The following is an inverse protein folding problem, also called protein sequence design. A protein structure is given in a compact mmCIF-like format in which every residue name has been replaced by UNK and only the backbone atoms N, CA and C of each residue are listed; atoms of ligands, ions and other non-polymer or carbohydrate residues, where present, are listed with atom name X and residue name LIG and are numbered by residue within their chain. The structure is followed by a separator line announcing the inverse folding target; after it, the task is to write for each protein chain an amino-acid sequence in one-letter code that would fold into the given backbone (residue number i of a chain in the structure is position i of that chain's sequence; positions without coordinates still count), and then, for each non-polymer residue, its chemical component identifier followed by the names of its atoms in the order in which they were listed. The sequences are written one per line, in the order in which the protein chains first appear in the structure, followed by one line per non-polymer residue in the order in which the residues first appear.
data_IF_837291833509
#
_entry.id   IF_837291833509
#
_cell.length_a   1.000
_cell.length_b   1.000
_cell.length_c   1.000
_cell.angle_alpha   90.00
_cell.angle_beta   90.00
_cell.angle_gamma   90.00
#
_symmetry.space_group_name_H-M   'P 1'
#
loop_
_entity.id
_entity.type
_entity.pdbx_description
1 polymer ?
#
# COMPACT_ATOMS: atom_id res chain seq x y z
N UNK A 1 13.32 -27.79 -62.38
CA UNK A 1 11.83 -27.53 -62.69
C UNK A 1 11.31 -27.26 -61.43
N UNK A 2 10.98 -26.00 -61.27
CA UNK A 2 10.24 -25.17 -60.50
C UNK A 2 9.09 -26.26 -59.62
N UNK A 3 8.54 -26.04 -58.07
CA UNK A 3 6.91 -25.85 -57.71
C UNK A 3 6.82 -24.95 -56.97
N UNK A 4 6.03 -24.17 -57.36
CA UNK A 4 5.32 -23.30 -56.65
C UNK A 4 4.31 -23.73 -56.00
N UNK A 5 3.38 -23.63 -54.92
CA UNK A 5 2.21 -24.01 -54.56
C UNK A 5 1.14 -23.03 -53.96
N UNK A 6 0.50 -23.15 -54.51
CA UNK A 6 -0.64 -22.27 -54.70
C UNK A 6 -1.72 -22.69 -53.54
N UNK A 7 -2.25 -21.67 -52.77
CA UNK A 7 -3.54 -21.71 -51.89
C UNK A 7 -4.79 -21.85 -52.62
N UNK A 8 -5.38 -22.91 -52.66
CA UNK A 8 -6.76 -22.81 -53.03
C UNK A 8 -7.68 -22.43 -52.06
N UNK A 9 -8.39 -21.59 -52.88
CA UNK A 9 -9.59 -20.69 -51.82
C UNK A 9 -10.94 -21.85 -51.98
N UNK A 10 -11.56 -22.30 -51.33
CA UNK A 10 -12.98 -22.96 -50.92
C UNK A 10 -13.44 -21.90 -50.42
N UNK A 11 -15.25 -21.48 -50.81
CA UNK A 11 -15.86 -20.64 -50.34
C UNK A 11 -16.85 -21.00 -49.39
N UNK A 12 -17.13 -20.15 -48.19
CA UNK A 12 -17.29 -20.57 -47.10
C UNK A 12 -19.06 -20.61 -47.26
N UNK A 13 -19.52 -21.05 -46.68
CA UNK A 13 -21.53 -21.13 -46.55
C UNK A 13 -21.51 -20.02 -45.97
N UNK A 14 -22.95 -19.60 -46.61
CA UNK A 14 -23.50 -18.21 -45.86
C UNK A 14 -23.77 -18.73 -44.28
N UNK A 15 -23.55 -18.40 -43.10
CA UNK A 15 -23.95 -18.33 -42.05
C UNK A 15 -24.39 -16.97 -41.42
N UNK A 16 -25.96 -16.40 -41.36
CA UNK A 16 -26.20 -15.13 -41.04
C UNK A 16 -25.70 -14.75 -39.66
N UNK A 17 -24.93 -13.36 -39.75
CA UNK A 17 -24.06 -12.64 -38.54
C UNK A 17 -25.74 -12.01 -38.21
N UNK A 18 -25.98 -12.06 -36.94
CA UNK A 18 -26.73 -10.86 -36.36
C UNK A 18 -25.68 -10.27 -35.80
N UNK A 19 -26.15 -8.69 -35.63
CA UNK A 19 -25.14 -7.58 -35.91
C UNK A 19 -24.65 -7.62 -33.67
N UNK A 20 -23.21 -6.99 -33.75
CA UNK A 20 -22.26 -6.69 -32.63
C UNK A 20 -23.25 -5.89 -31.61
N UNK A 21 -24.19 -6.28 -31.24
CA UNK A 21 -24.93 -5.41 -29.93
C UNK A 21 -25.96 -6.08 -29.09
N UNK A 22 -25.49 -7.46 -28.98
CA UNK A 22 -26.36 -8.83 -28.21
C UNK A 22 -25.72 -9.24 -26.77
N UNK A 23 -24.31 -9.09 -26.48
CA UNK A 23 -24.05 -9.41 -25.67
C UNK A 23 -23.10 -8.68 -24.49
N UNK A 24 -24.31 -7.60 -24.25
CA UNK A 24 -23.88 -7.31 -22.59
C UNK A 24 -25.21 -7.20 -22.27
N UNK A 25 -25.02 -7.34 -20.81
CA UNK A 25 -26.00 -7.56 -19.68
C UNK A 25 -26.79 -8.71 -19.67
N UNK A 26 -26.83 -10.00 -19.14
CA UNK A 26 -27.90 -10.37 -18.14
C UNK A 26 -27.44 -10.23 -16.74
N UNK A 27 -27.86 -9.47 -15.88
CA UNK A 27 -28.17 -9.77 -14.56
C UNK A 27 -27.37 -8.66 -14.04
N UNK A 28 -27.84 -8.05 -13.83
CA UNK A 28 -27.49 -6.27 -12.66
C UNK A 28 -28.64 -5.95 -12.45
N UNK A 29 -29.82 -6.30 -11.51
CA UNK A 29 -30.99 -5.31 -10.97
C UNK A 29 -30.46 -4.51 -10.35
N UNK A 30 -30.47 -3.28 -9.94
CA UNK A 30 -31.06 -2.50 -10.53
C UNK A 30 -30.85 -1.19 -11.68
N UNK A 31 -31.40 -1.26 -12.00
CA UNK A 31 -31.76 0.33 -12.84
C UNK A 31 -31.21 1.35 -12.70
N UNK A 32 -29.94 1.50 -13.11
CA UNK A 32 -29.48 2.28 -14.35
C UNK A 32 -30.20 3.47 -15.07
N UNK A 33 -30.92 4.51 -14.41
CA UNK A 33 -31.60 5.82 -15.14
C UNK A 33 -30.36 6.12 -15.74
N UNK A 34 -30.17 6.11 -16.87
CA UNK A 34 -29.16 7.08 -18.06
C UNK A 34 -27.76 6.24 -17.99
N UNK A 35 -27.47 4.97 -19.03
CA UNK A 35 -26.15 5.13 -19.79
C UNK A 35 -25.49 6.31 -20.01
N UNK A 36 -25.83 7.64 -20.21
CA UNK A 36 -24.83 8.63 -20.24
C UNK A 36 -23.67 8.92 -19.54
N UNK A 37 -24.04 8.33 -17.50
CA UNK A 37 -23.13 8.73 -16.91
C UNK A 37 -22.41 7.00 -16.56
N UNK A 38 -20.89 7.27 -17.05
CA UNK A 38 -20.32 5.77 -16.68
C UNK A 38 -20.23 4.87 -15.31
N UNK A 39 -20.40 4.03 -15.17
CA UNK A 39 -20.49 3.56 -13.67
C UNK A 39 -19.24 4.03 -12.89
N UNK A 40 -18.88 3.55 -11.73
CA UNK A 40 -17.94 3.83 -11.26
C UNK A 40 -16.64 2.81 -11.46
N UNK A 41 -15.53 3.62 -11.21
CA UNK A 41 -14.40 2.44 -12.14
C UNK A 41 -14.06 1.71 -10.95
N UNK A 42 -13.42 0.55 -11.31
CA UNK A 42 -12.96 -0.68 -10.68
C UNK A 42 -12.25 -0.36 -9.45
N UNK A 43 -11.06 0.73 -8.97
CA UNK A 43 -10.76 1.31 -8.45
C UNK A 43 -11.12 2.03 -7.00
N UNK A 44 -12.38 2.80 -7.61
CA UNK A 44 -13.04 3.14 -6.77
C UNK A 44 -14.13 2.10 -6.26
N UNK A 45 -14.55 1.47 -7.01
CA UNK A 45 -15.88 0.24 -6.17
C UNK A 45 -15.03 -0.26 -5.32
N UNK A 46 -13.92 -0.97 -5.65
CA UNK A 46 -12.59 -1.80 -4.43
C UNK A 46 -12.89 -0.98 -3.35
N UNK A 47 -12.64 0.29 -3.18
CA UNK A 47 -13.10 0.97 -1.58
C UNK A 47 -14.57 0.40 -1.30
N UNK A 48 -15.17 0.16 -2.04
CA UNK A 48 -17.06 -0.01 -1.19
C UNK A 48 -17.00 -1.47 -1.08
N UNK A 49 -16.53 -2.22 -2.13
CA UNK A 49 -16.40 -3.88 -1.73
C UNK A 49 -14.76 -4.25 -1.83
N UNK A 50 -14.25 -4.21 -0.60
CA UNK A 50 -12.86 -5.01 -0.77
C UNK A 50 -12.80 -6.29 -1.47
N UNK A 51 -14.21 -6.89 -1.58
CA UNK A 51 -14.11 -8.53 -1.89
C UNK A 51 -13.65 -8.05 -3.40
N UNK A 52 -14.59 -7.34 -4.06
CA UNK A 52 -14.51 -7.69 -5.77
C UNK A 52 -13.21 -7.34 -6.26
N UNK A 53 -12.22 -6.71 -5.42
CA UNK A 53 -11.26 -6.39 -6.58
C UNK A 53 -10.32 -7.58 -6.26
N UNK A 54 -10.62 -8.88 -4.99
CA UNK A 54 -10.05 -9.76 -5.03
C UNK A 54 -10.67 -10.99 -6.21
N UNK A 55 -11.40 -10.82 -6.20
CA UNK A 55 -11.96 -11.50 -6.71
C UNK A 55 -12.22 -11.33 -8.17
N UNK A 56 -12.30 -10.09 -8.93
CA UNK A 56 -12.69 -10.03 -10.46
C UNK A 56 -11.21 -9.27 -11.18
N UNK A 57 -10.55 -8.39 -10.02
CA UNK A 57 -9.28 -7.24 -10.78
C UNK A 57 -8.26 -8.08 -9.69
N UNK A 58 -7.34 -8.90 -10.14
CA UNK A 58 -6.26 -9.52 -9.36
C UNK A 58 -5.23 -8.50 -9.50
N UNK A 59 -5.08 -7.73 -10.37
CA UNK A 59 -3.93 -6.25 -10.72
C UNK A 59 -4.01 -5.36 -9.58
N UNK A 60 -5.48 -4.91 -8.65
CA UNK A 60 -5.51 -4.03 -8.28
C UNK A 60 -4.87 -4.77 -6.24
N UNK A 61 -5.59 -5.62 -6.79
CA UNK A 61 -5.27 -6.67 -5.00
C UNK A 61 -3.67 -7.36 -4.98
N UNK A 62 -3.04 -7.01 -5.90
CA UNK A 62 -1.41 -7.40 -5.88
C UNK A 62 -0.55 -6.15 -5.38
N UNK A 63 -1.35 -5.11 -4.99
CA UNK A 63 -0.69 -3.96 -4.41
C UNK A 63 -1.28 -4.15 -3.39
N UNK A 64 0.39 -4.09 -2.45
CA UNK A 64 0.64 -4.22 -1.39
C UNK A 64 -0.52 -3.07 -0.31
N UNK A 65 -0.64 -1.61 -0.83
CA UNK A 65 -1.15 -0.62 -0.16
C UNK A 65 -2.23 -0.66 -0.38
N UNK A 66 -2.68 -1.33 -1.56
CA UNK A 66 -4.33 -1.76 -1.20
C UNK A 66 -4.82 -3.15 -0.33
N UNK A 67 -4.27 -3.26 0.76
CA UNK A 67 -4.53 -4.81 1.80
C UNK A 67 -4.97 -3.68 2.54
N UNK A 68 -5.85 -4.04 3.78
CA UNK A 68 -6.70 -3.42 4.97
C UNK A 68 -5.28 -3.73 5.84
N UNK A 69 -5.15 -2.27 7.01
CA UNK A 69 -4.73 -1.99 7.46
C UNK A 69 -4.67 -3.02 8.69
N UNK A 70 -4.21 -3.38 9.71
CA UNK A 70 -4.07 -3.98 11.07
C UNK A 70 -4.09 -3.24 12.38
N UNK A 71 -4.33 -3.31 13.34
CA UNK A 71 -4.28 -2.27 14.30
C UNK A 71 -3.24 -1.48 15.14
N UNK A 72 -2.14 -3.06 14.98
CA UNK A 72 -0.48 -1.93 15.20
C UNK A 72 -0.09 -1.52 13.99
N UNK A 73 -0.48 -1.38 12.95
CA UNK A 73 0.04 -0.38 12.14
C UNK A 73 -0.52 0.85 12.46
N UNK A 74 -1.73 1.24 12.69
CA UNK A 74 -2.83 2.43 13.36
C UNK A 74 -1.76 2.98 14.74
N UNK A 75 -1.18 1.85 15.11
CA UNK A 75 -0.81 1.97 16.78
C UNK A 75 0.78 2.72 16.44
N UNK A 76 1.29 2.20 15.34
CA UNK A 76 2.74 2.79 14.75
C UNK A 76 3.06 4.02 14.46
N UNK A 77 2.07 4.40 13.61
CA UNK A 77 1.88 5.58 12.80
C UNK A 77 1.17 6.50 13.50
N UNK A 78 0.20 6.45 14.13
CA UNK A 78 -0.41 7.63 15.17
C UNK A 78 0.18 7.42 16.52
N UNK A 79 0.58 6.55 17.38
CA UNK A 79 0.75 6.08 18.80
C UNK A 79 -0.42 7.06 20.02
N UNK A 80 0.07 8.54 19.93
CA UNK A 80 -0.73 9.13 21.45
C UNK A 80 -2.45 9.48 20.56
N UNK A 81 -2.04 9.84 19.23
CA UNK A 81 -3.28 10.42 18.62
C UNK A 81 -4.56 9.35 18.34
N UNK A 82 -3.81 7.84 18.09
CA UNK A 82 -4.80 6.69 18.22
C UNK A 82 -5.54 6.63 19.95
N UNK A 83 -4.68 6.79 20.56
CA UNK A 83 -5.11 7.36 22.36
C UNK A 83 -6.70 7.81 22.57
N UNK A 84 -6.22 9.02 21.48
CA UNK A 84 -7.20 10.31 22.15
C UNK A 84 -8.10 10.26 21.44
N UNK A 85 -8.23 9.37 20.27
CA UNK A 85 -9.39 9.56 19.27
C UNK A 85 -10.83 8.78 20.09
N UNK A 86 -10.82 7.74 20.78
CA UNK A 86 -11.95 7.30 21.36
C UNK A 86 -12.81 8.11 22.72
N UNK A 87 -11.36 9.17 23.16
CA UNK A 87 -11.66 9.79 24.74
C UNK A 87 -12.75 11.12 24.09
N UNK A 88 -13.33 11.37 22.78
CA UNK A 88 -13.70 12.47 22.14
C UNK A 88 -15.26 12.27 21.43
N UNK A 89 -15.94 11.10 22.22
CA UNK A 89 -16.95 10.23 21.79
C UNK A 89 -18.13 11.77 21.81
N UNK A 90 -18.11 12.56 22.16
CA UNK A 90 -18.81 13.68 22.04
C UNK A 90 -18.84 15.05 20.90
N UNK A 91 -17.45 15.19 20.11
CA UNK A 91 -17.54 15.90 19.15
C UNK A 91 -17.54 14.80 17.77
N UNK A 92 -17.47 13.38 18.23
CA UNK A 92 -17.75 12.59 16.92
C UNK A 92 -19.34 12.59 16.88
N UNK A 93 -20.51 12.48 17.61
CA UNK A 93 -21.82 13.05 17.38
C UNK A 93 -22.22 14.58 16.56
N UNK A 94 -21.44 15.44 16.75
CA UNK A 94 -21.25 16.98 16.30
C UNK A 94 -20.74 16.72 14.74
N UNK A 95 -19.93 16.12 14.05
CA UNK A 95 -19.49 16.16 12.76
C UNK A 95 -19.92 14.68 12.15
N UNK A 96 -20.62 14.06 11.08
CA UNK A 96 -20.80 12.83 10.62
C UNK A 96 -19.82 12.66 9.37
N UNK A 97 -18.83 13.68 8.93
CA UNK A 97 -18.03 13.49 7.63
C UNK A 97 -16.96 12.98 8.67
N UNK A 98 -16.00 13.32 9.88
CA UNK A 98 -15.56 12.68 10.55
C UNK A 98 -14.68 11.13 10.96
N UNK A 99 -16.56 10.28 11.13
CA UNK A 99 -16.94 9.06 11.45
C UNK A 99 -16.50 8.21 10.06
N UNK A 100 -17.37 8.92 8.82
CA UNK A 100 -17.18 8.30 7.46
C UNK A 100 -15.79 8.33 7.01
N UNK A 101 -14.82 9.08 7.30
CA UNK A 101 -13.50 9.35 7.04
C UNK A 101 -13.01 7.93 7.73
N UNK A 102 -13.22 7.94 8.93
CA UNK A 102 -12.25 6.93 9.94
C UNK A 102 -12.79 4.92 9.23
N UNK A 103 -14.25 5.32 8.82
CA UNK A 103 -14.84 3.93 8.61
C UNK A 103 -14.16 3.56 7.37
N UNK A 104 -13.75 4.36 6.28
CA UNK A 104 -12.97 4.12 4.79
C UNK A 104 -11.40 3.57 5.19
N UNK A 105 -11.12 4.25 6.09
CA UNK A 105 -8.98 4.20 6.62
C UNK A 105 -9.31 2.28 6.78
N UNK A 106 -9.94 1.93 7.57
CA UNK A 106 -10.21 0.13 7.86
C UNK A 106 -9.96 -0.82 6.62
N UNK A 107 -10.17 0.05 5.14
CA UNK A 107 -10.05 -1.01 4.03
C UNK A 107 -9.18 -0.97 3.31
N UNK A 108 -7.73 0.08 3.48
CA UNK A 108 -6.71 0.66 2.51
C UNK A 108 -5.79 1.38 3.47
N UNK A 109 -4.34 0.35 3.38
CA UNK A 109 -3.95 1.05 4.12
C UNK A 109 -2.98 2.63 3.33
N UNK A 110 -3.09 2.66 2.18
CA UNK A 110 -2.52 4.07 1.56
C UNK A 110 -3.35 5.41 2.32
N UNK A 111 -5.19 5.06 2.47
CA UNK A 111 -5.74 5.92 3.19
C UNK A 111 -5.31 6.94 4.55
N UNK A 112 -4.17 6.16 5.11
CA UNK A 112 -3.78 6.54 6.13
C UNK A 112 -3.30 7.98 6.42
N UNK A 113 -2.73 8.61 5.05
CA UNK A 113 -2.27 9.96 4.68
C UNK A 113 -3.16 10.96 4.67
N UNK A 114 -4.50 10.34 4.24
CA UNK A 114 -5.64 11.33 4.23
C UNK A 114 -6.21 10.95 5.92
N UNK A 115 -6.08 10.49 6.74
CA UNK A 115 -6.57 10.47 8.24
C UNK A 115 -5.30 11.35 9.04
N UNK A 116 -4.10 11.20 8.97
CA UNK A 116 -3.43 11.70 9.37
C UNK A 116 -3.74 12.98 9.81
N UNK A 117 -3.78 14.24 9.53
CA UNK A 117 -4.29 15.71 9.38
C UNK A 117 -5.31 15.82 10.47
N UNK A 118 -6.43 15.15 10.10
CA UNK A 118 -7.86 15.17 10.78
C UNK A 118 -7.53 14.78 12.45
N UNK A 119 -6.26 13.63 12.58
CA UNK A 119 -6.20 12.96 13.65
C UNK A 119 -5.16 13.73 14.76
N UNK A 120 -4.28 14.88 14.11
CA UNK A 120 -3.65 16.02 14.07
C UNK A 120 -4.45 17.00 14.81
N UNK A 121 -5.72 17.36 14.34
CA UNK A 121 -6.10 18.43 14.81
C UNK A 121 -7.35 18.07 16.13
N UNK A 122 -8.06 16.66 15.94
CA UNK A 122 -8.45 16.17 16.67
C UNK A 122 -7.93 16.09 17.82
N UNK A 123 -6.79 15.88 18.03
CA UNK A 123 -6.12 15.45 19.44
C UNK A 123 -4.98 16.51 19.65
N UNK A 124 -4.98 17.48 19.01
CA UNK A 124 -4.69 19.04 19.78
C UNK A 124 -5.78 19.34 20.21
N UNK A 125 -7.01 19.56 19.68
CA UNK A 125 -7.86 19.84 20.63
C UNK A 125 -8.47 19.14 22.04
N UNK A 126 -7.93 17.92 21.63
CA UNK A 126 -8.34 17.06 23.27
C UNK A 126 -7.44 17.27 24.33
N UNK A 127 -6.23 17.56 23.70
CA UNK A 127 -4.86 17.84 24.53
C UNK A 127 -4.93 19.48 25.08
N UNK A 128 -5.63 20.09 23.90
CA UNK A 128 -5.68 21.36 24.66
C UNK A 128 -7.33 21.49 25.57
N UNK A 129 -8.03 21.07 25.58
CA UNK A 129 -9.31 20.61 26.52
C UNK A 129 -8.72 20.14 27.64
N UNK A 130 -8.36 19.12 27.86
CA UNK A 130 -7.37 18.43 28.96
C UNK A 130 -6.42 19.24 29.47
N UNK A 131 -5.76 20.28 29.07
CA UNK A 131 -4.55 20.89 29.51
C UNK A 131 -5.47 22.47 30.53
N UNK A 132 -6.52 22.92 29.51
CA UNK A 132 -7.07 23.97 29.85
C UNK A 132 -8.02 24.14 31.17
N UNK A 133 -8.34 22.37 31.40
CA UNK A 133 -9.13 22.03 31.85
C UNK A 133 -8.89 22.18 33.66
N UNK A 134 -7.31 21.23 33.04
CA UNK A 134 -6.26 21.23 34.49
C UNK A 134 -5.37 22.13 34.74
N UNK A 135 -5.12 23.27 33.67
CA UNK A 135 -4.32 24.64 34.42
C UNK A 135 -5.31 25.36 35.14
N UNK A 136 -6.88 25.75 35.04
CA UNK A 136 -7.42 26.36 35.87
C UNK A 136 -7.45 26.45 37.71
N UNK A 137 -7.52 24.82 37.60
CA UNK A 137 -7.26 24.13 38.91
C UNK A 137 -6.27 24.65 39.98
N UNK A 138 -5.01 24.75 38.88
CA UNK A 138 -3.62 25.55 39.26
C UNK A 138 -3.90 26.77 39.89
N UNK A 139 -4.40 27.80 39.01
CA UNK A 139 -4.19 29.08 39.20
C UNK A 139 -5.35 29.68 40.26
N UNK A 140 -6.31 28.73 40.59
CA UNK A 140 -7.39 29.04 41.54
C UNK A 140 -6.53 28.51 42.82
N UNK A 141 -5.30 28.01 42.67
CA UNK A 141 -4.72 27.62 43.99
C UNK A 141 -4.12 29.28 44.81
N UNK A 142 -3.39 29.57 43.92
CA UNK A 142 -2.62 30.78 43.67
C UNK A 142 -2.90 31.51 44.13
N UNK A 143 -4.19 32.14 43.57
CA UNK A 143 -5.25 32.89 44.12
C UNK A 143 -6.01 32.59 45.63
N UNK A 144 -5.85 31.88 45.86
CA UNK A 144 -6.46 31.53 48.00
C UNK A 144 -5.37 32.25 48.57
N UNK A 145 -3.85 31.61 48.30
CA UNK A 145 -2.88 31.86 49.05
C UNK A 145 -2.36 33.68 48.47
N UNK A 146 -2.57 33.94 47.92
CA UNK A 146 -2.70 35.93 47.50
C UNK A 146 -3.39 36.72 48.69
N UNK A 147 -4.85 35.89 48.89
CA UNK A 147 -6.14 36.60 49.11
C UNK A 147 -6.02 36.74 50.98
N UNK A 148 -5.07 35.78 51.69
CA UNK A 148 -4.83 36.09 53.19
C UNK A 148 -3.46 36.83 53.22
N UNK A 149 -2.71 37.72 52.47
CA UNK A 149 -1.42 38.31 52.64
C UNK A 149 -2.14 39.90 52.30
N UNK A 150 -3.45 40.28 52.07
CA UNK A 150 -3.84 41.60 51.96
C UNK A 150 -4.63 42.54 52.49
N UNK A 151 -5.48 41.75 53.42
CA UNK A 151 -6.37 42.00 54.32
C UNK A 151 -5.79 42.95 56.06
N UNK A 152 -5.11 43.89 55.54
CA UNK A 152 -5.18 45.53 56.57
C UNK A 152 -4.96 46.54 55.44
N UNK A 153 -6.20 47.21 55.10
CA UNK A 153 -6.48 49.12 54.94
C UNK A 153 -7.78 49.11 54.60
N UNK A 154 -8.40 49.86 55.21
CA UNK A 154 -9.50 50.52 54.59
C UNK A 154 -10.37 50.63 54.10
N UNK A 155 -11.78 50.28 54.86
CA UNK A 155 -13.12 51.08 54.60
C UNK A 155 -13.69 51.99 53.19
N UNK A 156 -14.73 51.67 52.40
CA UNK A 156 -15.96 51.99 52.48
C UNK A 156 -15.92 52.88 51.03
N UNK A 157 -17.18 51.97 50.40
CA UNK A 157 -18.31 52.54 49.43
C UNK A 157 -18.04 53.40 48.30
N UNK A 158 -18.87 52.39 47.02
CA UNK A 158 -19.12 52.75 45.86
C UNK A 158 -19.44 52.29 44.97
N UNK A 159 -20.73 52.62 44.65
CA UNK A 159 -21.34 51.33 44.20
C UNK A 159 -21.59 51.43 42.04
N UNK A 160 -21.42 50.71 41.42
CA UNK A 160 -22.31 49.99 40.22
C UNK A 160 -21.69 48.64 39.88
N UNK A 161 -22.87 48.71 39.05
CA UNK A 161 -23.52 47.16 38.46
C UNK A 161 -22.64 46.75 37.04
N UNK A 162 -22.60 45.83 36.73
CA UNK A 162 -22.69 44.97 35.40
C UNK A 162 -22.77 43.90 35.22
N UNK A 163 -23.49 42.86 35.39
CA UNK A 163 -23.28 41.28 34.88
C UNK A 163 -22.50 40.40 34.94
N UNK A 164 -22.83 39.67 35.77
CA UNK A 164 -22.52 38.13 36.16
C UNK A 164 -22.91 37.56 35.21
N UNK A 165 -22.38 37.17 33.88
CA UNK A 165 -23.24 35.68 33.63
C UNK A 165 -22.67 34.22 34.33
N UNK A 166 -23.39 33.37 34.82
CA UNK A 166 -22.78 31.94 35.35
C UNK A 166 -21.78 31.58 35.52
N UNK A 167 -21.81 31.03 36.48
CA UNK A 167 -20.62 30.54 37.40
C UNK A 167 -21.92 29.39 38.28
N UNK A 168 -22.10 28.23 37.88
CA UNK A 168 -22.91 27.10 38.54
C UNK A 168 -22.38 25.34 37.68
N UNK A 169 -21.21 25.31 37.66
CA UNK A 169 -21.08 23.95 37.47
C UNK A 169 -19.17 23.72 38.39
N UNK A 170 -18.99 24.29 39.43
CA UNK A 170 -17.88 24.35 40.41
C UNK A 170 -18.42 24.16 41.50
N UNK A 171 -18.99 23.00 41.97
CA UNK A 171 -19.06 22.27 43.40
C UNK A 171 -19.11 20.83 43.42
N UNK A 172 -17.67 20.39 43.26
CA UNK A 172 -17.61 18.64 44.04
C UNK A 172 -15.98 19.19 44.66
N UNK A 173 -16.07 19.77 45.53
CA UNK A 173 -14.28 19.33 46.36
C UNK A 173 -14.01 18.31 46.97
N UNK A 174 -13.28 17.49 45.71
CA UNK A 174 -12.82 16.34 46.06
C UNK A 174 -10.98 16.87 46.91
N UNK A 175 -10.81 16.02 47.71
CA UNK A 175 -9.45 16.75 48.06
C UNK A 175 -8.47 16.31 47.63
N UNK A 176 -7.39 17.10 46.95
CA UNK A 176 -5.89 17.13 46.28
C UNK A 176 -6.04 17.74 44.96
N UNK A 177 -7.23 18.34 44.30
CA UNK A 177 -6.73 19.55 42.98
C UNK A 177 -5.83 19.90 42.67
N UNK A 178 -4.78 20.26 43.63
CA UNK A 178 -3.84 20.46 43.15
C UNK A 178 -2.60 20.05 42.62
N UNK A 179 -2.68 19.06 43.50
CA UNK A 179 -1.82 17.60 42.76
C UNK A 179 -2.39 16.88 42.54
N UNK A 180 -3.69 16.43 42.07
CA UNK A 180 -3.75 15.86 40.96
C UNK A 180 -3.66 16.64 39.42
N UNK A 181 -3.91 17.77 39.77
CA UNK A 181 -3.93 18.98 38.39
C UNK A 181 -2.55 18.88 38.17
N UNK A 182 -1.33 19.05 38.91
CA UNK A 182 -0.17 18.74 38.84
C UNK A 182 0.32 17.62 38.15
N UNK A 183 -0.06 16.72 38.61
CA UNK A 183 0.37 15.01 38.36
C UNK A 183 -0.10 15.06 36.74
N UNK A 184 -1.58 15.56 36.19
CA UNK A 184 -2.11 15.38 34.86
C UNK A 184 -1.26 16.10 33.71
N UNK A 185 -0.96 17.79 34.45
CA UNK A 185 -0.31 18.09 33.74
C UNK A 185 1.22 18.08 33.48
N UNK A 186 2.01 16.96 34.24
CA UNK A 186 3.28 16.41 33.82
C UNK A 186 2.88 15.18 33.01
N UNK A 187 2.01 14.26 33.50
CA UNK A 187 1.63 13.32 32.31
C UNK A 187 1.07 13.44 31.00
N UNK A 188 0.41 14.38 30.93
CA UNK A 188 0.55 15.22 29.24
C UNK A 188 1.87 15.55 28.67
N UNK A 189 2.34 15.96 29.68
CA UNK A 189 4.25 16.58 29.00
C UNK A 189 4.92 15.26 28.72
N UNK A 190 5.00 14.70 29.62
CA UNK A 190 5.88 12.91 29.34
C UNK A 190 5.62 12.38 28.43
N UNK A 191 3.83 12.27 27.94
CA UNK A 191 3.15 11.44 26.77
C UNK A 191 3.62 12.56 25.59
N UNK A 192 3.28 13.64 25.29
CA UNK A 192 4.03 14.34 24.43
C UNK A 192 5.95 14.26 24.35
N UNK A 193 6.09 14.30 24.99
CA UNK A 193 7.71 13.64 24.78
C UNK A 193 7.71 12.38 24.49
N UNK A 194 7.46 11.54 24.81
CA UNK A 194 7.43 10.27 24.57
C UNK A 194 6.53 9.94 23.07
N UNK A 195 5.72 10.62 22.51
CA UNK A 195 4.91 10.83 21.46
C UNK A 195 6.23 11.80 20.28
N UNK A 196 6.98 12.32 20.65
CA UNK A 196 8.54 13.13 19.94
C UNK A 196 9.25 11.91 19.36
N UNK A 197 9.79 11.11 20.57
CA UNK A 197 10.94 10.43 20.64
C UNK A 197 10.18 9.07 19.76
N UNK A 198 9.09 8.61 19.56
CA UNK A 198 8.61 7.88 18.69
C UNK A 198 8.55 8.12 17.19
N UNK A 199 8.27 9.58 17.62
CA UNK A 199 8.20 10.09 15.59
C UNK A 199 9.45 9.69 15.33
N UNK A 200 10.37 9.87 15.75
CA UNK A 200 11.38 10.22 15.24
C UNK A 200 12.41 8.59 15.23
N UNK A 201 12.39 8.17 15.86
CA UNK A 201 12.58 6.19 15.77
C UNK A 201 12.04 6.20 14.77
N UNK A 202 10.31 5.86 14.79
CA UNK A 202 10.05 5.12 13.71
C UNK A 202 10.49 5.76 12.33
N UNK A 203 10.53 7.53 11.99
CA UNK A 203 11.02 7.95 10.51
C UNK A 203 12.44 7.44 10.92
N UNK A 204 13.29 7.19 11.16
CA UNK A 204 14.39 6.79 11.22
C UNK A 204 15.14 5.66 11.10
N UNK A 205 14.37 4.36 11.53
CA UNK A 205 14.16 2.87 11.41
C UNK A 205 13.35 3.06 10.68
N UNK A 206 12.33 2.52 10.40
CA UNK A 206 11.23 2.23 9.21
C UNK A 206 10.98 3.12 7.85
N UNK A 207 10.75 4.45 7.81
CA UNK A 207 10.74 5.34 6.97
C UNK A 207 11.36 6.01 5.88
N UNK A 208 12.97 5.98 6.56
CA UNK A 208 14.12 6.21 6.14
C UNK A 208 15.12 5.37 5.67
N UNK A 209 14.22 4.43 4.43
CA UNK A 209 14.90 3.03 3.97
C UNK A 209 15.11 3.16 2.31
N UNK A 210 15.93 3.16 1.19
CA UNK A 210 15.96 3.40 -0.04
C UNK A 210 15.63 2.08 -0.38
N UNK A 211 15.14 2.17 -1.36
CA UNK A 211 14.17 0.90 -2.33
C UNK A 211 15.12 0.52 -3.27
N UNK A 212 16.28 1.41 -4.03
CA UNK A 212 16.99 1.08 -5.10
C UNK A 212 18.73 0.41 -4.61
N UNK A 213 18.72 0.79 -3.49
CA UNK A 213 20.04 0.19 -2.86
C UNK A 213 19.63 -0.63 -1.88
N UNK A 214 20.45 -1.49 -1.73
CA UNK A 214 19.70 -2.57 -0.51
C UNK A 214 20.94 -2.85 0.63
N UNK A 215 20.38 -2.19 1.96
CA UNK A 215 21.24 -2.69 2.55
C UNK A 215 21.40 -3.85 3.48
N UNK A 216 22.53 -4.77 3.70
CA UNK A 216 22.19 -5.76 4.60
C UNK A 216 23.34 -5.67 5.52
N UNK A 217 22.88 -5.82 6.95
CA UNK A 217 23.84 -6.25 7.90
C UNK A 217 24.72 -7.68 7.78
N UNK A 218 25.94 -7.48 8.21
CA UNK A 218 26.97 -8.76 8.46
C UNK A 218 27.05 -9.44 9.94
N UNK A 219 27.43 -10.13 10.11
CA UNK A 219 27.14 -10.70 11.75
C UNK A 219 27.87 -10.08 12.78
N UNK A 220 28.72 -9.44 12.16
CA UNK A 220 29.28 -8.60 13.26
C UNK A 220 29.15 -6.99 12.86
N UNK A 221 27.55 -6.58 12.99
CA UNK A 221 27.15 -5.31 12.44
C UNK A 221 27.69 -4.71 11.51
N UNK A 222 28.76 -4.86 10.81
CA UNK A 222 29.45 -4.26 9.88
C UNK A 222 27.52 -3.85 8.39
N UNK A 223 27.66 -2.69 8.05
CA UNK A 223 26.90 -2.50 6.94
C UNK A 223 27.47 -2.74 5.49
N UNK A 224 26.98 -3.68 5.00
CA UNK A 224 27.20 -3.56 2.78
C UNK A 224 26.11 -3.32 2.84
N UNK A 225 26.61 -2.20 1.70
CA UNK A 225 25.42 -1.30 0.80
C UNK A 225 25.67 -2.31 -0.67
N UNK A 226 24.93 -3.18 -1.19
CA UNK A 226 24.30 -3.35 -2.12
C UNK A 226 23.60 -2.93 -3.36
N UNK A 227 24.25 -2.58 -4.26
CA UNK A 227 23.87 -1.67 -5.95
C UNK A 227 24.01 -3.01 -6.64
N UNK A 228 23.18 -3.95 -6.84
CA UNK A 228 22.99 -4.83 -7.90
C UNK A 228 22.18 -3.92 -9.29
N UNK A 229 21.22 -3.04 -8.60
CA UNK A 229 19.69 -2.65 -9.37
C UNK A 229 20.71 -2.10 -10.43
N UNK A 230 21.14 -0.41 -9.59
CA UNK A 230 21.98 0.31 -10.30
C UNK A 230 22.92 -0.23 -11.51
N UNK A 231 24.02 -1.34 -10.89
CA UNK A 231 24.78 -2.05 -12.02
C UNK A 231 24.20 -2.71 -12.94
N UNK A 232 23.12 -3.47 -12.81
CA UNK A 232 22.75 -3.73 -13.77
C UNK A 232 22.16 -3.35 -14.88
N UNK A 233 20.98 -2.08 -14.43
CA UNK A 233 20.77 -1.06 -15.55
C UNK A 233 21.76 0.13 -15.72
N UNK A 234 22.90 0.30 -15.33
CA UNK A 234 24.35 0.99 -15.97
C UNK A 234 24.20 0.12 -17.17
N UNK A 235 24.62 -1.01 -16.92
CA UNK A 235 25.15 -2.18 -18.43
C UNK A 235 23.83 -2.39 -19.01
N UNK A 236 22.81 -2.33 -18.86
CA UNK A 236 21.70 -2.32 -19.74
C UNK A 236 21.70 -0.72 -21.01
N UNK A 237 22.28 0.24 -19.90
CA UNK A 237 22.46 1.74 -20.91
C UNK A 237 23.74 1.57 -21.73
N UNK A 238 24.62 1.09 -21.19
CA UNK A 238 26.35 1.55 -21.99
C UNK A 238 26.18 0.55 -22.97
N UNK A 239 25.72 -0.93 -22.79
CA UNK A 239 25.89 -2.42 -23.91
C UNK A 239 24.72 -2.66 -24.77
N UNK A 240 23.76 -2.10 -24.42
CA UNK A 240 22.72 -2.34 -25.33
C UNK A 240 22.46 -1.43 -26.76
N UNK A 241 21.58 -1.65 -27.65
CA UNK A 241 21.47 -0.42 -28.19
C UNK A 241 20.25 0.38 -27.76
N UNK A 242 20.31 1.94 -28.50
CA UNK A 242 19.48 2.49 -27.68
C UNK A 242 17.56 2.54 -27.90
N UNK A 243 17.71 1.31 -29.21
CA UNK A 243 16.15 1.14 -29.19
C UNK A 243 15.49 -0.58 -28.68
N UNK A 244 16.49 -0.90 -28.00
CA UNK A 244 16.40 -1.86 -27.62
C UNK A 244 14.90 -2.16 -26.36
N UNK A 245 14.37 -3.34 -26.86
CA UNK A 245 13.46 -3.32 -25.38
C UNK A 245 13.67 -4.42 -24.80
N UNK A 246 13.08 -3.78 -23.70
CA UNK A 246 13.43 -4.67 -22.30
C UNK A 246 12.00 -5.48 -21.55
N UNK A 247 11.84 -6.73 -21.68
CA UNK A 247 10.59 -7.38 -20.88
C UNK A 247 10.99 -7.45 -19.27
N UNK A 248 10.33 -6.98 -18.70
CA UNK A 248 10.29 -7.17 -17.29
C UNK A 248 8.94 -6.65 -16.37
N UNK A 249 8.60 -7.26 -15.26
CA UNK A 249 7.56 -7.62 -14.63
C UNK A 249 7.03 -5.77 -14.61
N UNK A 250 5.82 -4.93 -14.25
CA UNK A 250 5.90 -3.89 -14.00
C UNK A 250 5.85 -3.15 -13.10
N UNK A 251 6.38 -3.53 -12.00
CA UNK A 251 7.15 -2.93 -10.82
C UNK A 251 8.08 -2.09 -11.37
N UNK A 252 8.68 -2.74 -12.51
CA UNK A 252 10.14 -2.14 -12.72
C UNK A 252 10.17 -0.61 -13.45
N UNK A 253 8.91 -0.89 -14.54
CA UNK A 253 8.99 -0.28 -16.07
C UNK A 253 9.71 1.23 -15.17
N UNK A 254 9.34 1.73 -14.53
CA UNK A 254 9.55 3.56 -14.49
C UNK A 254 11.24 3.20 -13.85
N UNK A 255 12.17 2.24 -13.34
CA UNK A 255 13.18 2.80 -12.88
C UNK A 255 13.96 2.08 -13.82
N UNK A 256 13.58 1.44 -14.93
CA UNK A 256 14.16 1.20 -15.90
C UNK A 256 14.47 2.16 -17.29
N UNK A 257 13.21 2.87 -17.15
CA UNK A 257 12.96 4.24 -18.26
C UNK A 257 13.58 4.93 -17.84
N UNK A 258 13.59 5.46 -16.05
CA UNK A 258 14.08 6.74 -15.61
C UNK A 258 16.00 6.05 -15.66
N UNK A 259 16.87 5.18 -15.37
CA UNK A 259 18.01 4.69 -15.00
C UNK A 259 18.50 4.25 -16.37
N UNK A 260 18.13 3.29 -16.94
CA UNK A 260 18.47 2.65 -18.55
C UNK A 260 18.53 3.01 -19.22
N UNK A 261 17.62 4.10 -19.53
CA UNK A 261 16.91 4.79 -20.19
C UNK A 261 16.83 3.66 -21.64
N UNK A 262 16.05 2.77 -21.48
CA UNK A 262 15.29 1.94 -22.96
C UNK A 262 13.83 1.83 -22.49
N UNK A 263 14.00 1.34 -23.78
CA UNK A 263 11.97 0.97 -24.01
C UNK A 263 11.42 -0.46 -23.00
N UNK A 264 10.71 0.33 -22.49
CA UNK A 264 10.00 -1.04 -21.73
C UNK A 264 8.58 -1.70 -22.53
N UNK A 265 8.04 -2.77 -22.04
CA UNK A 265 6.84 -3.18 -22.26
C UNK A 265 5.77 -2.79 -21.52
N UNK A 266 5.81 -2.82 -20.40
CA UNK A 266 4.95 -2.76 -19.45
C UNK A 266 5.52 -1.63 -18.22
N UNK A 267 4.49 -0.79 -17.79
CA UNK A 267 5.02 0.18 -16.76
C UNK A 267 4.18 0.30 -15.47
N UNK A 268 4.33 0.93 -14.59
CA UNK A 268 4.10 0.69 -13.46
C UNK A 268 2.49 1.23 -13.35
N UNK A 269 2.02 2.15 -14.31
CA UNK A 269 0.84 2.92 -14.31
C UNK A 269 -0.63 2.02 -14.66
N UNK A 270 -0.25 0.39 -15.45
CA UNK A 270 -1.22 -0.09 -15.64
C UNK A 270 -2.44 -0.15 -16.35
N UNK A 271 -2.22 0.59 -16.99
CA UNK A 271 -3.43 1.23 -17.87
C UNK A 271 -4.31 -0.06 -18.67
N UNK A 272 -3.27 -0.73 -19.22
CA UNK A 272 -3.69 -2.08 -20.40
C UNK A 272 -3.22 -3.32 -19.66
N UNK A 273 -4.35 -3.62 -18.68
CA UNK A 273 -4.41 -5.58 -18.43
C UNK A 273 -4.19 -6.17 -19.02
N UNK A 274 -4.58 -6.11 -20.28
CA UNK A 274 -4.42 -7.07 -20.78
C UNK A 274 -2.69 -7.47 -21.90
N UNK A 275 -2.02 -6.65 -21.76
CA UNK A 275 -0.40 -6.31 -22.49
C UNK A 275 0.15 -6.92 -20.87
N UNK A 276 -0.08 -6.49 -19.78
CA UNK A 276 0.46 -7.18 -18.52
C UNK A 276 -0.01 -8.38 -18.51
N UNK A 277 -0.85 -9.00 -18.79
CA UNK A 277 -1.25 -10.35 -18.82
C UNK A 277 -0.44 -11.19 -19.88
N UNK A 278 -0.51 -10.71 -21.34
CA UNK A 278 0.43 -11.12 -22.05
C UNK A 278 1.75 -11.36 -21.48
N UNK A 279 2.44 -10.12 -20.94
CA UNK A 279 4.11 -10.36 -20.15
C UNK A 279 4.31 -11.53 -18.76
N UNK A 280 2.69 -11.50 -18.24
CA UNK A 280 2.62 -12.73 -17.07
C UNK A 280 2.79 -14.42 -17.72
N UNK A 281 1.69 -14.00 -18.78
CA UNK A 281 1.73 -15.93 -19.57
C UNK A 281 3.22 -15.74 -19.91
N UNK A 282 3.86 -14.95 -20.91
CA UNK A 282 5.36 -14.95 -20.89
C UNK A 282 6.24 -16.00 -20.09
N UNK A 283 5.78 -14.99 -18.49
CA UNK A 283 6.79 -15.55 -17.55
C UNK A 283 6.62 -16.80 -17.51
N UNK A 284 5.01 -17.38 -17.46
CA UNK A 284 4.17 -18.27 -16.61
C UNK A 284 4.04 -19.67 -17.72
N UNK A 285 4.29 -19.51 -18.65
CA UNK A 285 4.44 -20.28 -19.70
C UNK A 285 6.03 -21.15 -19.88
N UNK A 286 6.42 -22.74 -20.62
CA UNK A 286 7.09 -22.89 -21.31
C UNK A 286 8.01 -21.78 -22.01
N UNK A 287 9.10 -22.62 -22.30
CA UNK A 287 10.37 -21.52 -23.25
C UNK A 287 9.60 -21.26 -24.53
N UNK A 288 8.85 -22.31 -25.36
CA UNK A 288 8.48 -22.42 -26.83
C UNK A 288 7.65 -21.20 -27.11
N UNK A 289 6.56 -21.76 -25.90
CA UNK A 289 5.15 -20.77 -25.94
C UNK A 289 5.49 -19.44 -25.59
N UNK A 290 6.34 -19.25 -24.82
CA UNK A 290 7.20 -17.92 -24.27
C UNK A 290 8.00 -17.12 -25.38
N UNK A 291 9.12 -18.32 -25.98
CA UNK A 291 9.47 -17.67 -27.26
C UNK A 291 8.39 -16.82 -28.29
N UNK A 292 7.44 -17.62 -28.76
CA UNK A 292 6.50 -17.16 -29.23
C UNK A 292 5.76 -15.38 -29.02
N UNK A 293 5.76 -15.80 -27.95
CA UNK A 293 5.36 -14.34 -27.56
C UNK A 293 6.04 -13.23 -27.07
N UNK A 294 7.56 -13.20 -26.91
CA UNK A 294 8.90 -12.65 -27.23
C UNK A 294 8.37 -11.99 -28.58
N UNK A 295 8.77 -12.96 -30.06
CA UNK A 295 8.43 -12.76 -30.91
C UNK A 295 7.55 -11.91 -31.15
N UNK A 296 6.38 -12.14 -30.82
CA UNK A 296 4.60 -11.47 -31.36
C UNK A 296 5.06 -9.63 -30.83
N UNK A 297 5.97 -9.90 -29.56
CA UNK A 297 6.01 -8.23 -28.82
C UNK A 297 7.00 -8.00 -28.87
N UNK A 298 8.20 -8.29 -29.97
CA UNK A 298 9.48 -7.83 -30.48
C UNK A 298 10.49 -7.35 -29.63
N UNK A 299 10.70 -8.71 -28.22
CA UNK A 299 11.69 -8.36 -27.10
C UNK A 299 12.92 -8.64 -26.99
N UNK A 300 13.55 -7.88 -27.39
CA UNK A 300 15.51 -7.67 -26.97
C UNK A 300 15.64 -8.40 -25.94
N UNK A 301 15.79 -8.05 -25.05
CA UNK A 301 15.89 -8.53 -23.46
C UNK A 301 15.18 -8.55 -22.40
N UNK A 302 15.36 -9.63 -21.54
CA UNK A 302 14.19 -9.92 -20.55
C UNK A 302 15.35 -9.48 -19.12
N UNK A 303 14.37 -9.13 -18.42
CA UNK A 303 15.21 -8.79 -17.15
C UNK A 303 14.02 -9.25 -15.86
N UNK A 304 15.30 -10.67 -14.99
CA UNK A 304 14.36 -11.08 -13.62
C UNK A 304 15.34 -10.60 -12.76
N UNK A 305 15.07 -10.09 -11.65
CA UNK A 305 14.90 -10.02 -10.31
C UNK A 305 15.09 -11.26 -9.72
N UNK A 306 16.14 -11.97 -9.16
CA UNK A 306 16.70 -13.05 -8.69
C UNK A 306 17.19 -12.89 -6.88
N UNK A 307 16.70 -13.00 -6.42
CA UNK A 307 17.40 -12.92 -4.61
C UNK A 307 18.01 -13.80 -3.88
N UNK A 308 17.52 -14.94 -4.44
CA UNK A 308 18.00 -16.00 -3.37
C UNK A 308 19.66 -16.59 -3.14
N UNK A 309 20.64 -15.82 -3.48
CA UNK A 309 21.85 -15.72 -2.53
C UNK A 309 22.10 -14.96 -1.50
N UNK A 310 20.70 -13.83 -1.28
CA UNK A 310 20.85 -13.01 -0.42
C UNK A 310 20.18 -12.86 0.55
N UNK A 311 18.99 -14.15 -0.01
CA UNK A 311 17.68 -14.13 0.66
C UNK A 311 17.04 -12.83 0.80
N UNK A 312 16.79 -12.23 -0.63
CA UNK A 312 16.16 -11.01 -0.99
C UNK A 312 14.37 -11.39 -0.59
N UNK A 313 13.46 -11.23 -0.52
CA UNK A 313 12.14 -11.19 -0.11
C UNK A 313 10.96 -10.58 -1.22
N UNK A 314 11.39 -9.62 -1.76
CA UNK A 314 11.02 -9.04 -3.37
C UNK A 314 11.36 -9.36 -4.85
N UNK A 315 11.86 -10.93 -4.68
CA UNK A 315 12.13 -10.93 -5.97
C UNK A 315 11.23 -11.41 -6.81
N UNK A 316 11.04 -11.93 -7.87
CA UNK A 316 10.30 -12.27 -9.23
C UNK A 316 9.87 -13.95 -8.63
N UNK A 317 10.33 -14.46 -7.94
CA UNK A 317 9.85 -15.85 -7.93
C UNK A 317 8.44 -15.84 -6.77
N UNK A 318 8.73 -14.39 -5.79
CA UNK A 318 8.01 -14.17 -4.80
C UNK A 318 6.52 -13.62 -5.31
N UNK A 319 7.00 -13.08 -6.63
CA UNK A 319 5.77 -12.66 -7.27
C UNK A 319 4.72 -13.20 -8.31
N UNK A 320 5.83 -14.23 -8.49
CA UNK A 320 5.21 -15.08 -9.62
C UNK A 320 3.53 -15.72 -9.49
N UNK A 321 3.02 -15.94 -8.36
CA UNK A 321 1.77 -16.31 -8.36
C UNK A 321 1.13 -14.91 -8.73
N UNK A 322 0.97 -13.93 -8.72
CA UNK A 322 0.43 -12.46 -9.12
C UNK A 322 0.53 -12.85 -10.78
N UNK A 323 1.66 -12.88 -10.74
CA UNK A 323 2.27 -12.93 -12.77
C UNK A 323 0.88 -14.19 -13.22
N UNK A 324 0.53 -15.81 -12.45
CA UNK A 324 0.15 -16.39 -13.03
C UNK A 324 -1.68 -16.35 -13.16
N UNK A 325 -1.65 -15.29 -11.63
CA UNK A 325 -3.49 -14.84 -11.96
C UNK A 325 -3.68 -13.51 -12.41
N UNK A 326 -2.92 -13.23 -13.04
CA UNK A 326 -3.16 -11.52 -13.66
C UNK A 326 -2.96 -12.41 -15.64
N UNK A 327 -2.14 -13.09 -15.72
CA UNK A 327 -2.21 -13.99 -17.49
C UNK A 327 -3.48 -14.60 -16.84
N UNK A 328 -4.05 -15.77 -16.01
CA UNK A 328 -5.02 -16.45 -16.22
C UNK A 328 -6.50 -15.53 -16.49
N UNK A 329 -6.35 -14.44 -16.00
CA UNK A 329 -7.59 -13.70 -16.43
C UNK A 329 -7.26 -13.04 -17.55
N UNK A 330 -7.09 -13.07 -18.70
CA UNK A 330 -7.12 -12.64 -19.92
C UNK A 330 -7.51 -13.80 -20.88
N UNK A 331 -8.03 -13.20 -21.96
CA UNK A 331 -8.52 -14.56 -23.12
C UNK A 331 -7.28 -15.33 -23.44
N UNK A 332 -6.34 -14.94 -23.84
CA UNK A 332 -5.08 -15.46 -24.07
C UNK A 332 -4.47 -16.39 -23.26
N UNK A 333 -4.46 -16.19 -22.32
CA UNK A 333 -3.74 -16.54 -21.07
C UNK A 333 -4.68 -17.83 -19.85
N UNK A 334 -6.22 -17.68 -20.71
CA UNK A 334 -6.92 -18.88 -20.06
C UNK A 334 -6.01 -20.24 -19.18
N UNK A 335 -5.40 -20.46 -20.45
CA UNK A 335 -4.66 -21.84 -19.91
C UNK A 335 -3.81 -22.13 -19.10
N UNK A 336 -3.22 -20.89 -18.87
CA UNK A 336 -2.65 -20.42 -17.70
C UNK A 336 -3.38 -20.63 -15.86
N UNK A 337 -3.40 -22.02 -15.49
CA UNK A 337 -4.29 -21.94 -14.55
C UNK A 337 -3.05 -21.99 -13.19
N UNK A 338 -3.26 -21.42 -11.70
CA UNK A 338 -2.99 -21.54 -10.80
C UNK A 338 -2.74 -22.79 -10.25
N UNK A 339 -4.09 -23.09 -10.47
CA UNK A 339 -3.79 -24.76 -9.66
C UNK A 339 -2.91 -25.81 -10.09
N UNK A 340 -2.46 -25.49 -10.86
CA UNK A 340 -1.12 -26.14 -11.94
C UNK A 340 0.26 -26.42 -11.66
N UNK A 341 0.03 -25.34 -10.61
CA UNK A 341 1.73 -24.60 -10.08
C UNK A 341 2.19 -25.29 -8.81
N UNK A 342 0.87 -25.37 -8.21
CA UNK A 342 0.49 -25.94 -6.74
C UNK A 342 0.76 -27.60 -6.59
N UNK A 343 1.49 -28.10 -5.44
CA UNK A 343 1.68 -29.60 -5.30
C UNK A 343 0.16 -30.15 -5.19
N UNK A 344 0.70 -31.18 -5.10
CA UNK A 344 -0.90 -32.40 -4.63
C UNK A 344 -1.40 -32.01 -3.34
N UNK A 345 -0.68 -31.22 -2.23
CA UNK A 345 -0.85 -30.81 -0.83
C UNK A 345 -1.20 -29.00 -0.52
N UNK A 346 -1.21 -28.74 -2.26
CA UNK A 346 -1.52 -26.95 -2.31
C UNK A 346 -0.66 -26.24 -1.74
N UNK A 347 0.50 -26.59 -1.64
CA UNK A 347 2.18 -26.06 -1.10
C UNK A 347 2.31 -25.91 -2.95
N UNK A 348 3.12 -24.99 -3.05
CA UNK A 348 4.09 -23.83 -3.80
C UNK A 348 5.69 -24.05 -3.43
N UNK A 349 5.90 -25.15 -3.69
CA UNK A 349 7.57 -25.92 -3.48
C UNK A 349 8.39 -25.83 -4.51
N UNK A 350 9.95 -25.30 -4.31
CA UNK A 350 10.51 -24.89 -4.92
C UNK A 350 11.75 -26.11 -4.66
N UNK A 351 11.81 -27.37 -4.11
CA UNK A 351 12.46 -28.16 -3.38
C UNK A 351 12.36 -29.45 -4.41
N UNK A 352 12.94 -30.84 -4.27
CA UNK A 352 12.49 -31.77 -5.11
C UNK A 352 11.54 -32.20 -5.77
N UNK A 353 10.23 -31.80 -4.60
CA UNK A 353 9.15 -31.85 -5.28
C UNK A 353 8.24 -31.01 -6.10
N UNK A 354 8.80 -29.79 -6.51
CA UNK A 354 8.71 -28.84 -7.25
C UNK A 354 7.61 -29.63 -8.68
N UNK A 355 6.36 -28.68 -9.19
CA UNK A 355 5.60 -29.05 -10.28
C UNK A 355 6.24 -28.81 -11.62
N UNK A 356 5.98 -30.19 -12.65
CA UNK A 356 6.60 -29.94 -13.73
C UNK A 356 6.42 -28.79 -14.46
N UNK A 357 4.91 -28.51 -14.00
CA UNK A 357 4.71 -26.85 -15.00
C UNK A 357 5.34 -25.96 -13.84
N UNK A 358 5.75 -25.42 -13.28
CA UNK A 358 6.24 -24.98 -12.25
C UNK A 358 8.00 -24.92 -12.88
N UNK A 359 8.60 -26.30 -13.23
CA UNK A 359 9.91 -26.55 -13.21
C UNK A 359 10.24 -26.00 -14.27
N UNK A 360 9.47 -25.90 -15.50
CA UNK A 360 9.24 -26.04 -16.98
C UNK A 360 8.95 -24.49 -17.34
N UNK A 361 8.81 -23.75 -16.04
CA UNK A 361 8.03 -22.30 -16.78
C UNK A 361 8.87 -21.45 -16.82
N UNK A 362 9.71 -20.14 -17.98
CA UNK A 362 10.32 -19.49 -18.43
C UNK A 362 11.01 -18.60 -17.37
N UNK A 363 10.22 -18.48 -16.16
CA UNK A 363 10.53 -17.39 -14.75
C UNK A 363 12.01 -18.16 -14.03
N UNK A 364 11.11 -19.87 -13.73
CA UNK A 364 12.07 -20.74 -12.77
C UNK A 364 13.05 -20.85 -13.69
N UNK A 365 13.23 -21.30 -14.95
CA UNK A 365 14.58 -21.59 -15.79
C UNK A 365 15.15 -20.32 -15.88
N UNK A 366 14.91 -19.34 -16.02
CA UNK A 366 15.77 -17.92 -15.88
C UNK A 366 16.22 -17.55 -14.87
N UNK A 367 15.70 -17.62 -14.04
CA UNK A 367 16.37 -17.38 -12.22
C UNK A 367 17.08 -18.52 -11.35
N UNK A 368 17.12 -19.84 -11.80
CA UNK A 368 17.86 -20.90 -11.68
C UNK A 368 18.86 -21.10 -12.43
N UNK A 369 19.08 -20.37 -13.11
CA UNK A 369 20.29 -20.90 -14.97
C UNK A 369 21.14 -20.76 -13.76
N UNK A 370 22.33 -22.31 -14.20
CA UNK A 370 23.10 -22.47 -13.10
C UNK A 370 23.48 -22.29 -11.88
N UNK A 371 22.61 -22.02 -10.91
CA UNK A 371 22.48 -22.07 -9.66
C UNK A 371 23.16 -22.55 -8.64
N UNK A 372 22.79 -24.08 -9.35
CA UNK A 372 23.37 -25.20 -8.30
C UNK A 372 24.90 -24.87 -8.19
N UNK A 373 25.79 -24.65 -9.41
CA UNK A 373 27.13 -24.04 -9.28
C UNK A 373 27.75 -23.38 -8.53
N UNK A 374 26.75 -22.86 -7.70
CA UNK A 374 27.26 -21.70 -7.01
C UNK A 374 27.97 -22.26 -5.70
N UNK A 375 28.49 -22.54 -5.57
CA UNK A 375 29.39 -22.97 -4.22
C UNK A 375 29.34 -21.77 -2.87
N UNK A 376 28.64 -21.41 -2.30
CA UNK A 376 28.14 -20.63 -1.30
C UNK A 376 29.38 -21.36 -0.28
N UNK A 377 30.52 -20.71 -0.11
CA UNK A 377 31.26 -21.26 1.36
C UNK A 377 30.75 -20.98 2.51
N UNK A 378 29.84 -22.20 3.12
CA UNK A 378 29.23 -22.25 3.83
C UNK A 378 29.71 -22.52 5.22
#
# INVERSE_FOLDING_TARGET
MAKIYHKHTVPRPESRFPSCRELRTRNYWHDNIVGKIAPWTGRFYSLLDPTYAKNHIPIIASVSEHQPTAWSCYYFDLQLLAVMFPGLGNLAVSQPSCFLRVAWQGVMVRLILVLAPVMCIVGAIGISGILKSFIVNLEDSDSASQTKASKHSSSASGLTSTHKISKSLQDTSYPFKHEIATFMVFLVAVLLVLFSKHCIWATSNSYSHPSIVLETTGHHGERFILDDYRAAYYWLRQNTKPDARVMSWWDYGYQITAIANRTVLVDNNTWNNTHIGRVGQAMASSEEEAYEIMQELDVDYVLVIFGGLLGYSSDDINKFIWMIRIAGSTEKGRHVSEHNYYSATGDLRIDNEVTPTLANSLLYKLSYYRFWETQVDR
#
